data_IF_625737656325
#
_entry.id   IF_625737656325
#
_cell.length_a   1.000
_cell.length_b   1.000
_cell.length_c   1.000
_cell.angle_alpha   90.00
_cell.angle_beta   90.00
_cell.angle_gamma   90.00
#
_symmetry.space_group_name_H-M   'P 1'
#
loop_
_entity.id
_entity.type
_entity.pdbx_description
1 polymer ?
#
# COMPACT_ATOMS: atom_id res chain seq x y z
N UNK A 1 -6.90 10.64 6.50
CA UNK A 1 -7.38 9.42 5.40
C UNK A 1 -6.73 8.59 7.17
N UNK A 2 -7.58 7.69 7.03
CA UNK A 2 -7.26 6.43 8.34
C UNK A 2 -7.00 4.66 7.14
N UNK A 3 -6.03 4.70 7.09
CA UNK A 3 -5.55 3.30 6.58
C UNK A 3 -5.46 1.93 7.53
N UNK A 4 -6.18 0.85 7.24
CA UNK A 4 -5.84 -0.47 8.04
C UNK A 4 -5.27 -1.08 6.69
N UNK A 5 -3.93 -1.96 7.80
CA UNK A 5 -3.28 -3.09 6.93
C UNK A 5 -3.79 -4.34 7.44
N UNK A 6 -4.09 -5.12 6.80
CA UNK A 6 -4.48 -6.17 7.31
C UNK A 6 -3.54 -7.14 6.90
N UNK A 7 -2.58 -7.82 7.69
CA UNK A 7 -1.38 -8.65 7.46
C UNK A 7 -1.84 -10.27 7.79
N UNK A 8 -1.66 -10.84 6.73
CA UNK A 8 -1.67 -12.62 6.91
C UNK A 8 -0.47 -12.87 6.55
N UNK A 9 0.17 -13.38 7.60
CA UNK A 9 1.95 -14.30 7.45
C UNK A 9 2.12 -14.93 8.69
N UNK A 10 2.62 -16.26 8.68
CA UNK A 10 2.44 -17.16 9.17
C UNK A 10 3.54 -16.85 10.61
N UNK A 11 4.56 -16.25 9.77
CA UNK A 11 5.46 -15.90 11.01
C UNK A 11 6.04 -14.65 10.68
N UNK A 12 5.16 -13.28 11.18
CA UNK A 12 5.70 -12.19 11.01
C UNK A 12 6.89 -11.73 11.38
N UNK A 13 7.35 -12.13 12.95
CA UNK A 13 8.72 -11.73 13.49
C UNK A 13 9.92 -12.36 13.24
N UNK A 14 9.64 -13.26 12.27
CA UNK A 14 10.79 -14.33 11.75
C UNK A 14 11.11 -13.45 10.21
N UNK A 15 10.11 -12.72 9.82
CA UNK A 15 9.91 -12.57 8.27
C UNK A 15 10.53 -11.03 8.44
N UNK A 16 12.16 -11.50 7.43
CA UNK A 16 12.93 -9.80 7.47
C UNK A 16 12.34 -8.91 6.49
N UNK A 17 11.53 -9.27 5.73
CA UNK A 17 10.79 -7.97 4.42
C UNK A 17 9.49 -7.97 5.57
N UNK A 18 8.69 -9.06 6.24
CA UNK A 18 8.15 -8.11 6.82
C UNK A 18 7.99 -6.98 8.30
N UNK A 19 9.38 -7.07 8.73
CA UNK A 19 9.69 -6.34 9.45
C UNK A 19 10.24 -5.05 9.40
N UNK A 20 11.13 -5.11 8.12
CA UNK A 20 11.39 -3.69 7.54
C UNK A 20 9.94 -3.22 6.70
N UNK A 21 9.24 -3.54 6.36
CA UNK A 21 8.00 -2.86 5.73
C UNK A 21 7.32 -2.42 7.23
N UNK A 22 7.25 -2.96 8.33
CA UNK A 22 6.24 -2.75 9.11
C UNK A 22 7.18 -1.72 10.07
N UNK A 23 9.00 -1.50 10.18
CA UNK A 23 9.47 -0.15 10.23
C UNK A 23 9.29 0.70 9.38
N UNK A 24 8.88 0.69 8.16
CA UNK A 24 8.37 1.51 7.59
C UNK A 24 6.57 2.24 7.42
N UNK A 25 6.34 1.94 8.47
CA UNK A 25 5.00 2.09 8.73
C UNK A 25 4.82 3.53 9.39
N UNK A 26 4.13 4.77 9.14
CA UNK A 26 4.11 5.88 9.88
C UNK A 26 3.71 5.74 10.90
N UNK A 27 4.03 6.87 12.05
CA UNK A 27 3.60 6.31 13.75
C UNK A 27 2.21 6.92 13.80
N UNK A 28 1.41 7.68 12.66
CA UNK A 28 0.26 8.24 12.66
C UNK A 28 -0.49 7.82 11.56
N UNK A 29 -1.92 7.81 11.93
CA UNK A 29 -3.17 7.74 10.63
C UNK A 29 -3.06 5.96 10.30
N UNK A 30 -1.85 5.03 10.17
CA UNK A 30 -2.20 3.53 10.09
C UNK A 30 -2.22 2.36 11.11
N UNK A 31 -3.46 1.51 11.28
CA UNK A 31 -3.64 0.67 12.11
C UNK A 31 -3.02 -0.08 11.07
N UNK A 32 -1.92 -1.58 12.27
CA UNK A 32 -1.89 -2.69 11.51
C UNK A 32 -2.17 -4.04 12.23
N UNK A 33 -3.37 -5.03 11.48
CA UNK A 33 -3.99 -5.96 12.18
C UNK A 33 -3.33 -6.72 11.43
N UNK A 34 -2.21 -7.91 12.47
CA UNK A 34 -1.99 -8.85 11.77
C UNK A 34 -2.98 -10.48 12.19
N UNK A 35 -3.39 -10.78 11.37
CA UNK A 35 -4.62 -12.00 11.23
C UNK A 35 -4.08 -12.93 12.25
N UNK A 36 -3.14 -13.55 11.81
CA UNK A 36 -2.50 -14.93 12.86
C UNK A 36 -2.31 -14.57 14.38
N UNK A 37 -1.45 -13.35 14.75
CA UNK A 37 -1.35 -12.92 16.43
C UNK A 37 -2.91 -12.79 17.16
N UNK A 38 -4.09 -12.32 16.10
CA UNK A 38 -5.10 -11.57 16.68
C UNK A 38 -5.67 -12.63 17.00
N UNK A 39 -5.94 -14.12 16.00
CA UNK A 39 -6.71 -15.36 15.65
C UNK A 39 -5.96 -16.25 15.58
N UNK A 40 -5.08 -16.86 16.87
CA UNK A 40 -4.08 -17.63 16.69
C UNK A 40 -5.20 -19.20 16.81
N UNK A 41 -6.37 -19.54 16.85
CA UNK A 41 -6.93 -20.32 16.94
C UNK A 41 -7.91 -20.66 15.38
N UNK A 42 -7.78 -19.97 14.31
CA UNK A 42 -8.41 -19.12 13.22
C UNK A 42 -9.98 -18.83 13.38
N UNK A 43 -10.50 -18.59 14.70
CA UNK A 43 -11.90 -18.36 14.51
C UNK A 43 -12.21 -16.59 15.01
N UNK A 44 -12.57 -16.02 13.80
CA UNK A 44 -12.03 -14.87 13.33
C UNK A 44 -13.55 -13.92 14.22
N UNK A 45 -13.80 -12.75 14.79
CA UNK A 45 -14.62 -11.82 15.36
C UNK A 45 -14.92 -10.99 13.83
N UNK A 46 -16.03 -11.65 13.75
CA UNK A 46 -16.95 -10.71 12.15
C UNK A 46 -16.78 -9.28 13.09
N UNK A 47 -17.57 -9.05 13.92
CA UNK A 47 -17.99 -7.87 14.46
C UNK A 47 -16.95 -7.20 14.48
N UNK A 48 -15.54 -7.33 15.47
CA UNK A 48 -14.59 -6.71 15.87
C UNK A 48 -13.81 -6.12 14.26
N UNK A 49 -13.72 -7.27 13.20
CA UNK A 49 -13.18 -7.17 11.53
C UNK A 49 -14.20 -6.09 11.30
N UNK A 50 -15.41 -5.97 11.54
CA UNK A 50 -15.84 -4.70 10.55
C UNK A 50 -15.89 -3.22 11.23
N UNK A 51 -16.64 -3.29 12.36
CA UNK A 51 -16.02 -1.97 13.70
C UNK A 51 -14.29 -1.88 12.79
N UNK A 52 -13.44 -2.38 12.52
CA UNK A 52 -12.02 -2.16 12.24
C UNK A 52 -12.06 -1.19 10.64
N UNK A 53 -12.82 -2.31 9.83
CA UNK A 53 -13.18 -1.57 8.16
C UNK A 53 -13.90 -0.32 8.72
N UNK A 54 -15.05 -0.43 9.23
CA UNK A 54 -16.08 1.13 9.67
C UNK A 54 -15.02 2.37 10.04
N UNK A 55 -14.09 1.97 10.41
CA UNK A 55 -12.95 3.30 11.07
C UNK A 55 -11.97 3.77 9.86
N UNK A 56 -11.90 2.95 8.87
CA UNK A 56 -10.99 3.39 7.79
C UNK A 56 -11.20 3.29 6.58
N UNK A 57 -10.58 4.47 6.07
CA UNK A 57 -10.73 4.72 4.96
C UNK A 57 -10.03 3.92 3.59
N UNK A 58 -9.20 3.31 4.05
CA UNK A 58 -8.25 2.42 3.14
C UNK A 58 -7.73 1.15 3.74
N UNK A 59 -8.12 0.06 2.94
CA UNK A 59 -7.82 -1.18 3.44
C UNK A 59 -6.86 -1.57 2.95
N UNK A 60 -5.61 -1.95 3.41
CA UNK A 60 -5.22 -3.01 2.53
C UNK A 60 -4.22 -4.15 3.03
N UNK A 61 -4.89 -5.32 1.90
CA UNK A 61 -3.95 -6.52 2.23
C UNK A 61 -2.32 -6.79 2.35
N UNK A 62 -1.93 -7.56 3.42
CA UNK A 62 -0.19 -7.49 3.24
C UNK A 62 0.09 -8.89 3.52
N UNK A 63 0.85 -9.68 2.53
CA UNK A 63 0.53 -11.27 2.90
C UNK A 63 1.84 -11.77 1.38
N UNK A 64 2.70 -13.07 2.08
CA UNK A 64 3.27 -13.41 1.13
C UNK A 64 2.53 -14.05 0.20
N UNK A 65 3.09 -14.06 -1.07
CA UNK A 65 2.52 -14.83 -2.60
C UNK A 65 2.55 -16.11 -2.44
N UNK A 66 1.12 -16.96 -2.01
CA UNK A 66 1.22 -18.19 -2.29
C UNK A 66 0.83 -19.29 -2.90
N UNK A 67 1.50 -19.62 -3.51
CA UNK A 67 0.35 -20.19 -4.96
C UNK A 67 -0.38 -19.75 -5.65
N UNK A 68 0.47 -18.33 -5.91
CA UNK A 68 -0.67 -17.50 -7.11
C UNK A 68 -2.01 -16.76 -6.43
N UNK A 69 -1.70 -16.73 -4.78
CA UNK A 69 -2.83 -16.28 -4.23
C UNK A 69 -2.40 -16.04 -2.46
N UNK A 70 -2.94 -15.69 -1.98
CA UNK A 70 -3.40 -14.79 -0.61
C UNK A 70 -3.12 -16.59 0.40
N UNK A 71 -2.51 -16.31 1.29
CA UNK A 71 -2.48 -17.40 2.71
C UNK A 71 -4.20 -17.93 3.19
N UNK A 72 -4.21 -18.96 3.41
CA UNK A 72 -5.57 -19.58 4.10
C UNK A 72 -6.53 -18.42 5.10
N UNK A 73 -5.54 -17.87 6.03
CA UNK A 73 -6.06 -17.47 6.94
C UNK A 73 -6.82 -16.00 6.71
N UNK A 74 -6.50 -14.83 5.49
CA UNK A 74 -6.28 -13.62 4.70
C UNK A 74 -8.14 -14.51 4.17
N UNK A 75 -7.95 -15.60 3.02
CA UNK A 75 -9.29 -16.22 2.64
C UNK A 75 -10.20 -16.38 3.27
N UNK A 76 -9.75 -16.99 4.67
CA UNK A 76 -11.44 -17.14 5.49
C UNK A 76 -11.91 -16.01 6.00
N UNK A 77 -10.66 -15.00 6.44
CA UNK A 77 -11.00 -13.55 7.19
C UNK A 77 -12.10 -12.73 5.64
N UNK A 78 -11.93 -13.10 4.40
CA UNK A 78 -12.64 -12.41 3.49
C UNK A 78 -14.00 -13.19 3.59
N UNK A 79 -14.06 -14.32 3.55
CA UNK A 79 -15.57 -15.35 3.58
C UNK A 79 -16.24 -14.95 4.95
N UNK A 80 -15.64 -14.97 6.14
CA UNK A 80 -16.12 -14.57 7.06
C UNK A 80 -16.99 -13.40 7.78
N UNK A 81 -15.96 -12.44 6.90
CA UNK A 81 -16.08 -10.88 7.54
C UNK A 81 -17.13 -10.15 5.99
N UNK A 82 -16.49 -10.51 4.94
CA UNK A 82 -17.46 -9.59 3.66
C UNK A 82 -18.68 -10.35 3.40
N UNK A 83 -19.49 -10.02 4.39
CA UNK A 83 -21.24 -11.12 4.57
C UNK A 83 -22.06 -10.03 3.94
N UNK A 84 -23.20 -10.52 3.43
CA UNK A 84 -23.73 -9.98 2.70
C UNK A 84 -25.03 -9.00 3.84
N UNK A 85 -25.47 -8.14 3.76
CA UNK A 85 -25.95 -6.82 4.32
C UNK A 85 -24.62 -6.32 5.10
N UNK A 86 -23.35 -6.44 5.11
CA UNK A 86 -22.20 -5.54 5.33
C UNK A 86 -21.77 -5.09 3.92
N UNK A 87 -21.05 -5.79 3.10
CA UNK A 87 -20.16 -5.71 2.47
C UNK A 87 -20.44 -5.65 0.88
N UNK A 88 -22.11 -6.10 0.74
CA UNK A 88 -22.62 -6.13 -0.38
C UNK A 88 -23.84 -6.26 -0.33
N UNK A 89 -24.71 -6.06 -0.76
CA UNK A 89 -26.33 -6.00 -0.39
C UNK A 89 -27.37 -4.74 -1.12
N UNK A 90 -28.37 -4.79 -0.26
CA UNK A 90 -29.41 -3.47 -0.62
C UNK A 90 -28.54 -2.31 0.09
N UNK A 91 -28.40 -1.14 -0.55
CA UNK A 91 -27.87 0.16 -0.48
C UNK A 91 -26.46 0.47 -0.20
N UNK A 92 -25.59 -0.35 -1.28
CA UNK A 92 -24.14 -0.36 -1.91
C UNK A 92 -23.09 -0.98 -0.91
N UNK A 93 -23.34 -1.50 -0.10
CA UNK A 93 -22.64 -1.68 1.41
C UNK A 93 -22.00 -0.78 2.04
N UNK A 94 -21.15 -1.10 2.90
CA UNK A 94 -20.52 0.01 3.78
C UNK A 94 -18.80 0.30 3.73
N UNK A 95 -18.93 -0.78 2.74
CA UNK A 95 -17.43 -0.57 1.73
C UNK A 95 -17.38 0.26 0.95
N UNK A 96 -18.58 0.82 0.06
CA UNK A 96 -19.09 1.66 -1.17
C UNK A 96 -18.08 2.79 -0.60
N UNK A 97 -17.15 2.91 -1.49
CA UNK A 97 -16.25 4.30 -1.46
C UNK A 97 -15.12 4.10 -0.68
N UNK A 98 -14.98 3.49 -0.46
CA UNK A 98 -13.60 2.98 0.69
C UNK A 98 -12.35 2.63 -0.79
N UNK A 99 -11.15 2.66 -0.28
CA UNK A 99 -9.77 2.49 -1.32
C UNK A 99 -9.58 0.85 -0.42
N UNK A 100 -9.07 0.34 -2.13
CA UNK A 100 -8.46 -0.99 -1.66
C UNK A 100 -7.18 -1.30 -2.31
N UNK A 101 -5.80 -1.90 -1.74
CA UNK A 101 -4.86 -2.55 -2.04
C UNK A 101 -4.21 -3.29 -1.99
N UNK A 102 -3.23 -4.04 -2.51
CA UNK A 102 -2.40 -4.41 -1.85
C UNK A 102 -1.51 -4.86 -1.90
N UNK A 103 -0.25 -5.42 -1.18
CA UNK A 103 1.30 -5.52 -1.16
C UNK A 103 1.48 -6.64 -0.74
N UNK A 104 2.03 -7.45 -1.30
CA UNK A 104 2.83 -9.03 -1.51
C UNK A 104 4.43 -8.96 -2.03
N UNK A 105 5.03 -10.24 -1.38
CA UNK A 105 6.30 -10.58 -1.67
C UNK A 105 6.47 -11.51 -2.34
N UNK A 106 7.14 -11.69 -3.42
CA UNK A 106 7.16 -12.66 -4.70
C UNK A 106 8.67 -13.52 -4.44
N UNK A 107 8.56 -14.64 -4.76
CA UNK A 107 10.48 -14.98 -5.00
C UNK A 107 10.89 -15.20 -6.00
N UNK A 108 9.88 -15.02 -7.07
CA UNK A 108 10.32 -14.54 -8.68
C UNK A 108 10.72 -12.93 -9.05
N UNK A 109 11.40 -13.23 -9.63
CA UNK A 109 11.64 -11.84 -10.42
C UNK A 109 10.68 -11.00 -11.46
N UNK A 110 10.23 -10.12 -11.31
CA UNK A 110 9.24 -8.97 -12.10
C UNK A 110 9.01 -9.84 -13.24
N UNK A 111 10.11 -9.55 -14.40
CA UNK A 111 10.10 -9.76 -15.51
C UNK A 111 9.67 -11.28 -16.16
N UNK A 112 9.40 -12.22 -15.24
CA UNK A 112 8.77 -13.56 -15.37
C UNK A 112 7.34 -13.68 -15.59
N UNK A 113 6.83 -12.86 -14.61
CA UNK A 113 4.95 -12.55 -14.86
C UNK A 113 4.87 -11.65 -16.10
N UNK A 114 4.61 -12.16 -17.48
CA UNK A 114 4.15 -11.86 -18.28
C UNK A 114 4.42 -13.07 -19.58
N UNK A 115 3.54 -12.84 -20.44
CA UNK A 115 3.20 -13.55 -21.76
C UNK A 115 5.06 -14.00 -22.22
N UNK A 116 5.57 -15.42 -22.23
CA UNK A 116 6.60 -15.28 -22.37
C UNK A 116 7.64 -15.76 -21.29
N UNK A 117 7.26 -15.16 -20.46
CA UNK A 117 7.90 -15.24 -18.87
C UNK A 117 7.67 -16.77 -18.44
N UNK A 118 8.44 -17.42 -17.49
CA UNK A 118 8.36 -18.19 -16.49
C UNK A 118 6.72 -18.70 -15.84
N UNK A 119 6.41 -17.56 -15.53
CA UNK A 119 5.01 -17.49 -14.38
C UNK A 119 3.73 -17.36 -15.42
N UNK A 120 4.01 -16.81 -16.86
CA UNK A 120 3.21 -17.06 -17.88
C UNK A 120 2.00 -15.70 -17.97
N UNK A 121 1.65 -15.32 -16.88
CA UNK A 121 0.85 -14.70 -16.40
C UNK A 121 1.04 -13.45 -15.87
N UNK A 122 0.19 -12.45 -15.84
CA UNK A 122 1.09 -10.71 -15.22
C UNK A 122 0.67 -10.98 -14.02
N UNK A 123 0.85 -10.56 -13.20
CA UNK A 123 0.55 -10.13 -11.71
C UNK A 123 -0.82 -9.61 -11.46
N UNK A 124 -1.24 -8.68 -12.62
CA UNK A 124 -2.74 -8.41 -13.04
C UNK A 124 -3.25 -9.38 -12.87
N UNK A 125 -3.32 -10.69 -13.83
CA UNK A 125 -4.04 -11.40 -14.06
C UNK A 125 -4.35 -12.21 -12.53
N UNK A 126 -3.61 -12.38 -12.19
CA UNK A 126 -3.30 -13.79 -10.78
C UNK A 126 -4.26 -12.55 -9.73
N UNK A 127 -4.23 -11.11 -10.39
CA UNK A 127 -4.55 -10.83 -8.90
C UNK A 127 -5.85 -10.32 -9.18
N UNK A 128 -6.73 -10.54 -10.26
CA UNK A 128 -7.92 -10.49 -10.43
C UNK A 128 -9.39 -10.77 -9.47
N UNK A 129 -9.24 -11.92 -8.86
CA UNK A 129 -10.52 -12.30 -7.89
C UNK A 129 -10.49 -11.09 -6.90
N UNK A 130 -9.32 -10.28 -6.10
CA UNK A 130 -9.21 -9.08 -5.38
C UNK A 130 -9.66 -8.26 -6.17
N UNK A 131 -9.30 -7.65 -7.10
CA UNK A 131 -9.63 -6.85 -8.17
C UNK A 131 -12.06 -6.96 -8.04
N UNK A 132 -11.99 -8.14 -8.38
CA UNK A 132 -13.71 -8.28 -8.58
C UNK A 132 -14.15 -8.31 -7.17
N UNK A 133 -13.45 -8.39 -5.93
CA UNK A 133 -14.01 -8.48 -4.80
C UNK A 133 -14.20 -7.10 -4.96
N UNK A 134 -13.53 -5.72 -4.58
CA UNK A 134 -13.07 -4.53 -4.37
C UNK A 134 -14.48 -3.88 -5.19
N UNK A 135 -14.65 -4.31 -6.46
CA UNK A 135 -15.56 -4.20 -7.45
C UNK A 135 -16.82 -4.55 -6.96
N UNK A 136 -17.20 -5.29 -6.57
CA UNK A 136 -17.98 -5.81 -5.58
C UNK A 136 -18.91 -5.28 -4.76
N UNK A 137 -17.86 -4.76 -3.74
CA UNK A 137 -18.03 -4.15 -2.30
C UNK A 137 -17.86 -2.73 -2.74
N UNK A 138 -17.96 -1.93 -4.05
CA UNK A 138 -18.25 -0.52 -4.44
C UNK A 138 -16.93 0.48 -3.57
N UNK A 139 -16.01 -0.86 -3.76
CA UNK A 139 -14.15 0.20 -3.10
C UNK A 139 -13.57 0.21 -4.36
N UNK A 140 -12.62 1.26 -4.19
CA UNK A 140 -11.56 1.65 -5.26
C UNK A 140 -10.71 0.39 -5.36
N UNK A 141 -10.14 0.05 -6.42
CA UNK A 141 -9.11 -0.66 -6.54
C UNK A 141 -7.71 -0.02 -6.42
N UNK A 142 -6.62 -0.43 -5.82
CA UNK A 142 -5.33 0.71 -6.35
C UNK A 142 -4.51 -0.83 -6.73
N UNK A 143 -3.37 0.22 -7.74
CA UNK A 143 -2.71 -0.45 -7.96
C UNK A 143 -1.47 -1.66 -6.89
N UNK A 144 -1.68 -2.58 -6.93
CA UNK A 144 -0.52 -3.36 -6.21
C UNK A 144 0.43 -2.98 -5.92
N UNK A 145 0.94 -3.02 -4.51
CA UNK A 145 2.72 -2.78 -4.94
C UNK A 145 3.30 -4.27 -4.05
N UNK A 146 3.53 -4.63 -5.18
CA UNK A 146 4.66 -6.25 -5.34
C UNK A 146 6.25 -5.64 -4.78
N UNK A 147 6.65 -7.33 -4.33
CA UNK A 147 8.15 -6.45 -3.65
C UNK A 147 8.35 -8.17 -4.26
N UNK A 148 9.69 -8.03 -5.19
CA UNK A 148 9.87 -9.04 -6.33
C UNK A 148 11.83 -9.31 -4.88
N UNK A 149 11.75 -10.82 -4.70
CA UNK A 149 13.43 -11.12 -4.62
C UNK A 149 13.88 -10.14 -3.37
N UNK A 150 13.15 -9.69 -2.24
CA UNK A 150 13.31 -8.71 -1.27
C UNK A 150 14.72 -9.51 -0.84
N UNK A 151 15.39 -10.64 -0.60
CA UNK A 151 16.45 -11.06 -0.16
C UNK A 151 17.74 -10.53 -0.68
N UNK A 152 17.44 -10.35 -2.38
CA UNK A 152 18.64 -10.23 -3.11
C UNK A 152 18.57 -8.49 -3.29
N UNK A 153 17.35 -7.69 -2.78
CA UNK A 153 17.75 -6.36 -3.06
C UNK A 153 18.97 -5.47 -2.54
N UNK A 154 19.50 -4.66 -3.30
CA UNK A 154 20.20 -3.64 -2.37
C UNK A 154 19.51 -2.95 -1.82
N UNK A 155 20.68 -2.05 -0.49
CA UNK A 155 20.11 -0.94 0.61
C UNK A 155 19.34 0.00 -0.43
N UNK A 156 19.93 0.85 -1.48
CA UNK A 156 19.10 1.56 -2.57
C UNK A 156 17.42 1.25 -2.63
N UNK A 157 17.77 -0.01 -3.14
CA UNK A 157 16.00 -0.61 -3.57
C UNK A 157 15.43 -0.69 -2.65
N UNK A 158 15.97 -1.40 -1.89
CA UNK A 158 15.28 -1.53 -0.11
C UNK A 158 14.13 0.12 0.61
N UNK A 159 15.54 1.14 0.24
CA UNK A 159 14.84 2.38 0.85
C UNK A 159 14.09 3.06 0.01
N UNK A 160 14.32 2.64 -1.58
CA UNK A 160 13.23 3.38 -2.99
C UNK A 160 11.74 2.08 -2.08
N UNK A 161 11.98 1.09 -1.82
CA UNK A 161 10.75 0.46 -1.22
C UNK A 161 10.03 0.62 0.04
N UNK A 162 10.75 1.09 1.41
CA UNK A 162 10.26 1.82 2.21
C UNK A 162 9.52 2.77 1.93
N UNK A 163 10.13 4.06 0.79
CA UNK A 163 9.39 4.94 0.33
C UNK A 163 8.06 5.23 -0.40
N UNK A 164 8.14 3.81 -1.28
CA UNK A 164 7.29 3.19 -2.14
C UNK A 164 5.81 2.82 -1.01
N UNK A 165 6.24 2.72 -0.21
CA UNK A 165 5.42 1.58 1.33
C UNK A 165 5.08 2.49 2.06
N UNK A 166 5.35 3.68 2.10
CA UNK A 166 5.05 4.98 2.66
C UNK A 166 3.89 5.78 2.06
N UNK A 167 3.77 5.40 0.46
CA UNK A 167 3.19 6.31 -0.30
C UNK A 167 1.73 5.24 -0.36
N UNK A 168 2.21 4.12 -0.70
CA UNK A 168 1.38 3.60 -0.68
C UNK A 168 -0.01 3.41 0.50
N UNK A 169 0.90 3.79 1.62
CA UNK A 169 -0.11 3.84 3.16
C UNK A 169 -1.31 5.19 3.19
N UNK A 170 0.02 6.04 2.85
CA UNK A 170 -0.39 7.73 3.38
C UNK A 170 -0.82 8.33 1.99
N UNK A 171 -0.42 8.47 0.75
CA UNK A 171 -0.31 9.44 -0.36
C UNK A 171 -2.05 9.29 -0.92
N UNK A 172 -2.50 10.24 -1.17
CA UNK A 172 -3.67 10.11 -1.91
C UNK A 172 -3.70 9.73 -3.17
N UNK A 173 -5.25 8.88 -3.59
CA UNK A 173 -4.93 8.02 -4.35
C UNK A 173 -4.92 8.65 -5.75
N UNK A 174 -3.87 9.37 -6.08
CA UNK A 174 -3.85 10.07 -7.78
C UNK A 174 -2.41 9.88 -7.55
N UNK A 175 -1.72 8.83 -8.70
CA UNK A 175 -0.84 8.31 -9.42
C UNK A 175 -0.15 9.59 -9.97
N UNK A 176 -0.29 10.71 -9.75
CA UNK A 176 -0.04 11.81 -10.09
C UNK A 176 1.23 12.42 -9.90
N UNK A 177 2.75 12.65 -11.34
CA UNK A 177 3.73 13.30 -10.36
C UNK A 177 3.28 14.45 -9.23
N UNK A 178 2.20 15.51 -9.37
CA UNK A 178 1.91 16.29 -8.46
C UNK A 178 1.28 15.97 -6.77
N UNK A 179 0.92 14.66 -6.93
CA UNK A 179 0.56 14.13 -6.03
C UNK A 179 1.75 13.49 -4.81
N UNK A 180 2.14 12.86 -5.91
CA UNK A 180 3.77 12.18 -5.03
C UNK A 180 5.00 12.95 -4.81
N UNK A 181 5.67 14.44 -5.55
CA UNK A 181 5.80 15.88 -5.34
C UNK A 181 5.38 16.17 -3.65
N UNK A 182 3.96 16.67 -3.70
CA UNK A 182 3.12 17.20 -2.29
C UNK A 182 3.40 16.23 -1.34
N UNK A 183 3.67 14.82 -1.44
CA UNK A 183 3.71 13.88 -0.39
C UNK A 183 4.74 14.26 -0.12
N UNK A 184 6.16 14.20 -0.62
CA UNK A 184 7.39 14.11 -0.45
C UNK A 184 7.75 15.30 0.30
N UNK A 185 7.51 16.39 -0.48
CA UNK A 185 7.60 17.80 0.34
C UNK A 185 7.07 17.54 1.73
N UNK A 186 5.75 17.46 1.94
CA UNK A 186 5.44 17.02 3.65
C UNK A 186 6.31 16.24 4.88
N UNK A 187 6.56 14.76 3.61
CA UNK A 187 7.08 14.33 4.88
C UNK A 187 8.85 15.12 5.10
N UNK A 188 9.55 15.57 3.99
CA UNK A 188 10.73 16.66 4.57
C UNK A 188 10.44 17.07 5.65
N UNK A 189 9.06 18.04 5.31
CA UNK A 189 8.75 18.99 6.45
C UNK A 189 8.34 18.81 8.23
N UNK A 190 7.70 17.17 7.91
CA UNK A 190 7.93 16.53 9.56
C UNK A 190 9.00 16.03 9.85
N UNK A 191 10.00 15.69 8.86
CA UNK A 191 11.50 15.32 9.35
C UNK A 191 11.68 15.80 10.90
N UNK A 192 11.83 14.83 11.74
CA UNK A 192 12.44 15.74 12.90
C UNK A 192 14.07 15.07 12.16
N UNK A 193 14.80 16.18 11.98
CA UNK A 193 16.34 16.68 12.37
C UNK A 193 17.15 16.51 13.32
N UNK A 194 16.72 15.91 14.26
CA UNK A 194 17.65 16.12 16.00
C UNK A 194 18.51 14.68 15.65
N UNK A 195 17.83 14.12 15.33
CA UNK A 195 18.90 12.79 15.08
C UNK A 195 20.13 12.77 13.59
N UNK A 196 19.71 14.07 12.66
CA UNK A 196 20.63 14.00 11.52
C UNK A 196 22.01 14.75 11.84
N UNK A 197 22.71 14.57 11.02
CA UNK A 197 24.01 15.21 11.00
C UNK A 197 24.16 16.69 10.44
N UNK A 198 25.09 17.67 11.97
CA UNK A 198 24.64 19.22 11.68
C UNK A 198 25.06 19.10 10.49
N UNK A 199 23.96 20.75 9.79
CA UNK A 199 23.65 21.10 8.53
C UNK A 199 22.82 20.56 7.56
N UNK A 200 22.26 18.79 7.85
CA UNK A 200 21.13 17.96 7.37
C UNK A 200 20.16 18.81 7.42
N UNK A 201 19.57 19.59 8.41
CA UNK A 201 18.45 20.57 7.85
C UNK A 201 18.51 21.55 6.97
N UNK A 202 19.32 22.49 6.56
CA UNK A 202 19.54 23.17 5.65
C UNK A 202 19.56 22.44 4.14
N UNK A 203 20.28 21.35 4.17
CA UNK A 203 19.97 20.34 2.79
C UNK A 203 18.64 19.68 2.74
N UNK A 204 18.29 19.29 3.77
CA UNK A 204 16.74 19.17 3.27
C UNK A 204 15.47 19.81 2.82
N UNK A 205 15.91 21.32 3.97
CA UNK A 205 15.36 22.54 3.25
C UNK A 205 15.65 23.12 2.18
N UNK A 206 16.61 23.30 1.63
CA UNK A 206 17.35 23.52 0.29
C UNK A 206 16.39 22.18 -0.75
N UNK A 207 16.66 21.31 -0.45
CA UNK A 207 15.85 20.07 -1.28
C UNK A 207 14.46 20.35 -1.08
N UNK A 208 13.68 20.90 -0.55
CA UNK A 208 12.54 20.36 -0.44
C UNK A 208 11.96 22.45 -1.37
N UNK A 209 12.83 23.22 -0.95
CA UNK A 209 12.78 24.85 -1.91
C UNK A 209 13.07 24.11 -3.28
N UNK A 210 13.75 23.70 -3.93
CA UNK A 210 14.18 23.20 -5.00
C UNK A 210 12.79 22.66 -5.68
N UNK A 211 12.04 21.46 -5.36
CA UNK A 211 11.08 20.72 -5.43
C UNK A 211 9.48 21.50 -5.98
N UNK A 212 9.73 22.43 -5.07
CA UNK A 212 8.67 23.72 -5.29
C UNK A 212 9.11 24.87 -6.52
N UNK A 213 9.94 25.08 -6.78
CA UNK A 213 10.72 26.15 -7.27
C UNK A 213 10.75 25.37 -8.77
N UNK A 214 10.72 24.16 -9.28
CA UNK A 214 10.67 23.00 -9.70
C UNK A 214 9.20 22.83 -10.23
N UNK A 215 8.51 22.79 -9.52
CA UNK A 215 7.05 22.53 -9.83
C UNK A 215 6.65 23.71 -10.44
N UNK A 216 6.97 24.55 -10.16
CA UNK A 216 6.31 26.33 -10.42
C UNK A 216 6.35 26.30 -11.87
N UNK A 217 8.26 25.96 -12.13
CA UNK A 217 8.62 25.84 -13.67
C UNK A 217 7.59 24.86 -14.30
N UNK A 218 7.57 23.65 -14.04
CA UNK A 218 6.72 22.73 -14.53
C UNK A 218 4.92 23.16 -14.90
N UNK A 219 4.32 23.97 -13.80
CA UNK A 219 3.10 24.84 -14.30
C UNK A 219 3.45 25.63 -15.34
N UNK A 220 3.78 26.43 -15.41
CA UNK A 220 4.27 28.04 -15.86
C UNK A 220 4.65 27.31 -17.48
N UNK A 221 5.32 26.26 -17.78
CA UNK A 221 5.36 25.61 -18.79
C UNK A 221 4.30 25.02 -19.53
N UNK A 222 3.30 24.06 -18.59
CA UNK A 222 1.97 23.71 -18.74
C UNK A 222 0.83 24.75 -19.59
N UNK A 223 1.17 25.43 -18.86
CA UNK A 223 0.18 26.57 -19.16
C UNK A 223 1.09 27.68 -20.73
N UNK A 224 1.41 27.71 -20.81
CA UNK A 224 2.57 28.08 -22.39
C UNK A 224 1.81 26.85 -23.41
N UNK A 225 2.21 25.34 -23.08
CA UNK A 225 1.95 24.34 -24.10
C UNK A 225 0.14 24.63 -24.24
N UNK A 226 -0.98 24.95 -23.18
CA UNK A 226 -2.40 25.10 -23.32
C UNK A 226 -2.53 26.18 -24.28
N UNK A 227 -1.65 27.41 -24.21
CA UNK A 227 -1.77 28.46 -25.45
C UNK A 227 -1.60 28.55 -26.48
N UNK A 228 -0.72 27.29 -26.93
CA UNK A 228 -0.38 26.75 -28.39
C UNK A 228 -1.44 26.09 -29.06
N UNK A 229 -2.18 25.75 -28.36
CA UNK A 229 -3.32 24.29 -28.74
C UNK A 229 -4.94 25.82 -29.11
#
# INVERSE_FOLDING_TARGET
MKTLVIISHPDILESGSQQFLLNAVPSEGVTIHHLESTYPSGKIDVQKEQELLDAHDRIIFQFPFYWYSSPAPLKQWQDDVLTNGYAHGKADGRLAGKEFGLVFMLGVHEREYQAGGRELFSISELTRPFQAMAHKTGMTYLRPLTVYQFAYMTDEEKMDLYIRYQQKLTNENSESLASRERWVSEQLRQLNTNDLEPGAEDILNHAADLMETNRTTIDELQVVLDQMW
#
